data_IF_826532573551
#
_entry.id   IF_826532573551
#
_cell.length_a   1.000
_cell.length_b   1.000
_cell.length_c   1.000
_cell.angle_alpha   90.00
_cell.angle_beta   90.00
_cell.angle_gamma   90.00
#
_symmetry.space_group_name_H-M   'P 1'
#
loop_
_entity.id
_entity.type
_entity.pdbx_description
1 polymer ?
#
# COMPACT_ATOMS: atom_id res chain seq x y z
N UNK A 1 26.06 -11.22 10.02
CA UNK A 1 26.28 -11.85 9.57
C UNK A 1 27.70 -12.38 10.33
N UNK A 2 26.71 -13.96 9.90
CA UNK A 2 27.60 -14.82 10.91
C UNK A 2 27.69 -15.80 9.12
N UNK A 3 28.99 -15.75 8.70
CA UNK A 3 29.46 -16.87 8.36
C UNK A 3 30.37 -17.45 8.93
N UNK A 4 29.82 -18.80 9.50
CA UNK A 4 30.50 -19.70 10.28
C UNK A 4 31.87 -20.45 10.12
N UNK A 5 32.52 -19.42 9.53
CA UNK A 5 33.68 -20.39 8.90
C UNK A 5 35.25 -19.72 8.97
N UNK A 6 34.77 -18.23 9.47
CA UNK A 6 36.52 -17.31 9.00
C UNK A 6 36.52 -16.64 10.26
N UNK A 7 36.05 -15.76 10.81
CA UNK A 7 36.18 -14.78 11.81
C UNK A 7 35.67 -14.64 13.21
N UNK A 8 35.96 -15.06 14.04
CA UNK A 8 34.89 -15.51 15.41
C UNK A 8 35.59 -14.03 16.09
N UNK A 9 36.85 -13.11 16.06
CA UNK A 9 37.46 -12.47 17.09
C UNK A 9 38.03 -11.18 16.15
N UNK A 10 37.82 -11.10 15.08
CA UNK A 10 37.99 -9.93 14.34
C UNK A 10 36.67 -8.68 13.86
N UNK A 11 37.10 -7.81 14.36
CA UNK A 11 35.81 -7.07 13.66
C UNK A 11 35.69 -6.85 12.38
N UNK A 12 34.57 -6.68 11.79
CA UNK A 12 34.54 -6.89 10.11
C UNK A 12 35.34 -5.97 9.58
N UNK A 13 36.63 -5.84 8.55
CA UNK A 13 37.27 -5.02 8.58
C UNK A 13 36.44 -4.14 7.51
N UNK A 14 35.35 -5.00 6.44
CA UNK A 14 34.49 -4.22 5.88
C UNK A 14 33.78 -3.37 6.40
N UNK A 15 33.13 -3.78 7.50
CA UNK A 15 31.98 -3.16 8.07
C UNK A 15 32.55 -2.00 8.82
N UNK A 16 33.97 -2.43 9.33
CA UNK A 16 34.67 -1.04 9.87
C UNK A 16 35.06 -0.15 9.08
N UNK A 17 35.52 -0.11 7.59
CA UNK A 17 35.62 0.23 6.41
C UNK A 17 34.61 1.28 5.98
N UNK A 18 33.26 0.71 6.17
CA UNK A 18 31.89 1.29 5.88
C UNK A 18 31.86 2.21 6.69
N UNK A 19 31.84 2.13 8.01
CA UNK A 19 31.41 3.03 8.91
C UNK A 19 32.42 4.30 9.44
N UNK A 20 33.62 4.14 9.01
CA UNK A 20 34.60 5.01 8.74
C UNK A 20 34.16 5.98 7.79
N UNK A 21 33.58 5.36 6.84
CA UNK A 21 33.35 5.94 5.52
C UNK A 21 31.93 6.77 5.52
N UNK A 22 31.21 6.48 6.57
CA UNK A 22 29.79 6.49 6.97
C UNK A 22 30.04 7.81 7.95
N UNK A 23 30.73 7.99 8.87
CA UNK A 23 31.14 9.07 9.59
C UNK A 23 31.43 9.90 8.68
N UNK A 24 32.36 9.72 7.91
CA UNK A 24 32.89 10.96 7.01
C UNK A 24 31.41 11.60 6.11
N UNK A 25 31.05 10.75 5.53
CA UNK A 25 29.78 11.38 4.86
C UNK A 25 28.60 12.14 5.82
N UNK A 26 28.25 11.66 7.08
CA UNK A 26 27.81 11.85 8.10
C UNK A 26 28.29 13.86 8.63
N UNK A 27 29.44 13.85 8.41
CA UNK A 27 30.02 14.90 9.08
C UNK A 27 30.12 16.18 7.71
N UNK A 28 30.34 15.39 6.39
CA UNK A 28 30.37 16.34 5.11
C UNK A 28 29.16 16.78 4.47
N UNK A 29 28.33 15.34 4.01
CA UNK A 29 27.29 15.28 3.59
C UNK A 29 26.26 14.63 4.55
N UNK A 30 25.47 15.22 5.27
CA UNK A 30 24.64 15.28 6.24
C UNK A 30 23.39 14.26 5.80
N UNK A 31 22.79 15.22 4.34
CA UNK A 31 21.62 14.56 3.25
C UNK A 31 22.14 13.26 2.47
N UNK A 32 23.19 12.97 2.29
CA UNK A 32 23.78 11.84 2.14
C UNK A 32 23.77 10.60 3.10
N UNK A 33 23.81 11.05 4.24
CA UNK A 33 23.57 9.95 5.45
C UNK A 33 22.17 9.33 5.49
N UNK A 34 21.63 10.76 5.74
CA UNK A 34 19.91 10.73 6.23
C UNK A 34 19.46 9.92 4.93
N UNK A 35 19.57 10.14 3.51
CA UNK A 35 19.49 9.27 2.02
C UNK A 35 19.93 7.43 2.81
N UNK A 36 20.92 7.24 3.18
CA UNK A 36 21.49 6.25 2.82
C UNK A 36 20.90 4.79 4.15
N UNK A 37 20.43 6.31 5.52
CA UNK A 37 19.60 5.29 6.30
C UNK A 37 18.18 5.40 6.24
N UNK A 38 17.61 6.24 4.99
CA UNK A 38 16.35 6.23 4.44
C UNK A 38 16.33 5.00 3.52
N UNK A 39 17.05 4.54 2.42
CA UNK A 39 17.23 3.62 1.57
C UNK A 39 17.47 2.29 2.46
N UNK A 40 18.01 2.22 3.27
CA UNK A 40 18.23 1.32 4.11
C UNK A 40 16.98 0.36 4.60
N UNK A 41 15.60 1.41 4.56
CA UNK A 41 14.69 0.69 5.19
C UNK A 41 13.29 0.13 4.64
N UNK A 42 13.92 0.72 2.59
CA UNK A 42 13.11 -0.26 1.68
C UNK A 42 13.56 -1.43 0.78
N UNK A 43 13.35 -2.02 -0.26
CA UNK A 43 13.52 -2.76 -0.82
C UNK A 43 14.89 -1.88 -1.58
N UNK A 44 16.19 -2.83 -1.77
CA UNK A 44 17.63 -2.32 -2.14
C UNK A 44 17.76 -2.22 -3.16
N UNK A 45 16.80 -2.30 -4.10
CA UNK A 45 17.05 -2.75 -5.49
C UNK A 45 15.63 -1.75 -6.39
N UNK A 46 16.10 -1.07 -7.57
CA UNK A 46 14.90 -0.49 -8.49
C UNK A 46 14.60 0.77 -7.52
N UNK A 47 15.48 1.27 -6.76
CA UNK A 47 14.69 2.47 -5.68
C UNK A 47 14.55 4.16 -6.50
N UNK A 48 13.10 3.98 -6.72
CA UNK A 48 13.06 5.53 -7.64
C UNK A 48 13.29 6.56 -6.70
N UNK A 49 14.05 7.29 -7.47
CA UNK A 49 14.82 8.95 -6.97
C UNK A 49 13.89 10.00 -6.32
N UNK A 50 12.25 9.71 -6.90
CA UNK A 50 11.25 10.24 -6.17
C UNK A 50 10.67 9.95 -5.25
N UNK A 51 10.98 8.65 -4.63
CA UNK A 51 10.46 8.11 -3.34
C UNK A 51 11.64 8.80 -2.40
N UNK A 52 13.09 9.31 -2.73
CA UNK A 52 13.56 10.38 -1.70
C UNK A 52 13.06 11.38 -0.66
N UNK A 53 13.11 11.20 0.52
CA UNK A 53 12.84 12.67 1.27
C UNK A 53 13.15 13.66 0.02
N UNK A 54 12.49 15.15 0.66
CA UNK A 54 13.21 16.31 -0.21
C UNK A 54 14.18 16.56 0.51
N UNK A 55 14.66 16.95 -0.63
CA UNK A 55 16.14 17.92 0.37
C UNK A 55 16.00 19.73 0.40
N UNK A 56 16.75 20.14 1.13
CA UNK A 56 17.22 21.79 1.02
C UNK A 56 16.63 22.50 -0.24
N UNK A 57 17.61 21.92 -1.07
CA UNK A 57 17.30 22.17 -2.79
C UNK A 57 17.18 21.10 -4.08
N UNK A 58 17.09 21.07 -5.38
CA UNK A 58 17.26 20.27 -5.95
C UNK A 58 18.98 19.61 -5.89
N UNK A 59 19.59 20.65 -6.16
CA UNK A 59 21.02 20.67 -6.31
C UNK A 59 21.88 20.04 -5.08
N UNK A 60 21.47 20.36 -4.02
CA UNK A 60 21.77 19.00 -2.60
C UNK A 60 21.30 18.09 -2.35
N UNK A 61 19.65 17.91 -3.25
CA UNK A 61 19.53 16.61 -3.88
C UNK A 61 20.86 15.17 -4.62
N UNK A 62 20.92 16.01 -5.58
CA UNK A 62 22.00 15.62 -6.79
C UNK A 62 23.43 15.47 -6.05
N UNK A 63 23.67 16.55 -5.48
CA UNK A 63 24.58 16.37 -4.87
C UNK A 63 24.85 15.25 -3.78
N UNK A 64 23.71 14.98 -2.51
CA UNK A 64 23.84 13.58 -1.96
C UNK A 64 24.25 12.89 -2.32
N UNK A 65 23.12 12.04 -3.40
CA UNK A 65 22.89 11.06 -4.53
C UNK A 65 24.52 10.92 -4.90
N UNK A 66 25.11 12.48 -5.65
CA UNK A 66 25.95 11.89 -5.76
C UNK A 66 27.84 11.41 -4.85
N UNK A 67 27.51 12.18 -3.64
CA UNK A 67 28.36 11.79 -2.62
C UNK A 67 28.31 10.06 -2.30
N UNK A 68 26.77 9.52 -2.53
CA UNK A 68 26.60 8.13 -2.60
C UNK A 68 27.33 7.12 -3.49
N UNK A 69 27.23 7.66 -4.48
CA UNK A 69 27.71 6.76 -5.95
C UNK A 69 29.20 6.96 -5.78
N UNK A 70 29.66 8.27 -5.13
CA UNK A 70 31.04 8.37 -4.99
C UNK A 70 31.92 7.27 -3.90
N UNK A 71 31.34 7.27 -2.86
CA UNK A 71 31.96 5.94 -2.46
C UNK A 71 31.26 4.63 -2.69
N UNK A 72 30.97 4.76 -4.08
CA UNK A 72 30.06 2.77 -4.54
C UNK A 72 29.49 2.62 -3.36
N UNK A 73 28.64 3.52 -3.03
CA UNK A 73 27.67 3.04 -1.48
C UNK A 73 26.36 2.34 -2.65
N UNK A 74 25.92 3.28 -3.62
CA UNK A 74 24.74 3.15 -4.12
C UNK A 74 25.55 2.88 -5.75
N UNK A 75 24.67 2.64 -7.05
CA UNK A 75 24.92 2.45 -8.12
C UNK A 75 23.27 3.50 -8.79
N UNK A 76 23.99 4.19 -9.61
CA UNK A 76 22.35 4.98 -10.59
C UNK A 76 22.38 4.23 -11.51
N UNK A 77 20.94 4.47 -11.92
CA UNK A 77 20.59 3.83 -13.25
C UNK A 77 19.66 4.81 -13.94
N UNK A 78 20.42 5.91 -14.68
CA UNK A 78 20.03 7.37 -15.09
C UNK A 78 18.70 6.54 -16.23
N UNK A 79 18.69 5.96 -16.82
CA UNK A 79 17.66 5.06 -17.83
C UNK A 79 16.28 5.64 -17.27
N UNK A 80 16.49 4.62 -15.89
CA UNK A 80 14.97 4.48 -15.19
C UNK A 80 14.77 5.54 -13.63
N UNK A 81 15.48 6.42 -14.08
CA UNK A 81 15.75 7.66 -12.60
C UNK A 81 15.80 6.72 -11.32
N UNK A 82 16.27 5.36 -11.33
CA UNK A 82 16.55 4.66 -10.11
C UNK A 82 17.46 4.22 -9.57
N UNK A 83 18.23 4.02 -7.99
CA UNK A 83 19.10 3.50 -7.63
C UNK A 83 19.39 2.28 -7.04
N UNK A 84 20.14 1.42 -7.21
CA UNK A 84 20.90 0.16 -6.30
C UNK A 84 21.81 0.26 -5.17
N UNK A 85 21.33 0.23 -4.13
CA UNK A 85 22.14 0.46 -2.80
C UNK A 85 22.68 -1.38 -2.73
N UNK A 86 23.69 -0.93 -2.79
CA UNK A 86 25.12 -2.51 -2.73
C UNK A 86 24.88 -3.12 -1.09
N UNK A 87 24.55 -4.38 -1.46
CA UNK A 87 24.12 -5.44 -0.68
C UNK A 87 24.73 -5.65 0.70
N UNK A 88 26.02 -5.17 0.88
CA UNK A 88 27.05 -5.19 1.69
C UNK A 88 26.43 -3.82 2.65
N UNK A 89 26.53 -2.71 2.10
CA UNK A 89 25.98 -1.36 2.55
C UNK A 89 24.87 -1.25 3.17
N UNK A 90 23.46 -2.00 2.38
CA UNK A 90 22.49 -2.17 3.13
C UNK A 90 22.36 -2.84 4.41
N UNK A 91 23.28 -3.83 4.33
CA UNK A 91 23.24 -4.76 5.74
C UNK A 91 24.62 -3.85 6.71
N UNK A 92 24.98 -3.56 6.54
CA UNK A 92 25.82 -2.70 7.16
C UNK A 92 24.94 -1.56 8.04
N UNK A 93 24.73 -0.92 6.94
CA UNK A 93 23.75 0.11 7.32
C UNK A 93 22.48 0.01 8.30
N UNK A 94 21.73 -0.64 7.95
CA UNK A 94 20.69 -1.69 9.20
C UNK A 94 21.17 -2.21 10.26
N UNK A 95 22.61 -2.73 10.37
CA UNK A 95 22.98 -3.35 11.55
C UNK A 95 23.62 -2.21 12.39
N UNK A 96 24.09 -1.09 11.83
CA UNK A 96 23.95 -0.10 12.73
C UNK A 96 23.15 0.99 13.12
N UNK A 97 22.03 1.54 11.87
CA UNK A 97 21.03 1.97 12.88
C UNK A 97 20.09 0.95 14.10
N UNK A 98 20.37 -0.19 13.88
CA UNK A 98 19.85 -1.37 14.85
C UNK A 98 20.28 -0.74 15.97
N UNK A 99 22.15 -0.58 15.93
CA UNK A 99 22.39 -0.42 17.68
C UNK A 99 22.35 0.46 18.48
N UNK A 100 22.01 1.42 17.45
CA UNK A 100 21.94 2.77 18.10
C UNK A 100 20.35 3.34 18.04
N UNK A 101 19.43 2.07 17.87
CA UNK A 101 17.91 2.19 18.11
C UNK A 101 17.28 2.91 17.12
N UNK A 102 17.99 3.76 15.93
CA UNK A 102 16.89 4.10 14.60
C UNK A 102 16.51 3.78 14.13
N UNK A 103 16.77 2.55 13.91
CA UNK A 103 15.88 1.30 12.90
C UNK A 103 14.89 1.60 12.53
N UNK A 104 14.09 1.78 13.97
CA UNK A 104 12.80 2.08 13.95
C UNK A 104 11.74 3.48 13.34
N UNK A 105 13.21 4.32 13.85
CA UNK A 105 12.26 5.81 13.83
C UNK A 105 12.65 5.72 12.21
N UNK A 106 13.37 5.69 11.48
CA UNK A 106 13.79 5.47 9.99
C UNK A 106 12.54 4.95 9.21
N UNK A 107 12.37 3.88 9.75
CA UNK A 107 11.20 2.89 9.35
C UNK A 107 10.10 3.87 9.47
N UNK A 108 9.85 4.40 10.06
CA UNK A 108 8.56 5.22 10.34
C UNK A 108 8.29 6.50 9.62
N UNK A 109 9.78 7.45 8.84
CA UNK A 109 9.91 7.88 8.31
C UNK A 109 9.78 7.59 6.77
N UNK A 110 10.24 6.41 6.53
CA UNK A 110 9.51 5.41 5.13
C UNK A 110 8.16 5.44 5.17
N UNK A 111 7.96 4.92 6.34
CA UNK A 111 6.05 4.72 5.92
C UNK A 111 5.56 6.40 5.76
N UNK A 112 5.89 7.12 6.43
CA UNK A 112 4.93 8.19 5.93
C UNK A 112 5.40 8.64 4.50
N UNK A 113 6.53 8.85 4.27
CA UNK A 113 7.28 9.18 2.77
C UNK A 113 6.21 8.39 1.71
N UNK A 114 6.28 6.91 1.87
CA UNK A 114 5.61 6.47 1.07
C UNK A 114 3.92 6.62 1.07
N UNK A 115 3.72 6.72 2.33
CA UNK A 115 1.95 7.61 2.34
C UNK A 115 1.93 8.90 1.50
N UNK A 116 2.40 9.47 1.98
CA UNK A 116 2.72 10.58 0.40
C UNK A 116 2.96 10.65 -0.35
N UNK A 117 3.80 9.53 -0.88
CA UNK A 117 4.00 9.58 -2.67
C UNK A 117 3.12 8.73 -3.11
N UNK A 118 2.91 7.68 -2.83
CA UNK A 118 2.58 6.18 -3.11
C UNK A 118 1.84 6.50 -4.48
N UNK A 119 0.86 5.99 -5.14
CA UNK A 119 -0.16 6.89 -5.99
C UNK A 119 -1.24 6.22 -5.34
N UNK A 120 -2.36 6.52 -6.11
CA UNK A 120 -3.63 5.63 -6.14
C UNK A 120 -3.58 4.53 -7.31
N UNK A 121 -4.34 3.41 -7.27
CA UNK A 121 -4.58 3.09 -8.24
C UNK A 121 -5.29 3.06 -9.89
N UNK A 122 -5.29 4.63 -10.31
CA UNK A 122 -5.32 5.29 -11.77
C UNK A 122 -4.55 4.64 -12.73
N UNK A 123 -4.90 4.16 -14.03
CA UNK A 123 -4.51 3.70 -14.76
C UNK A 123 -3.20 4.33 -15.30
N UNK A 124 -3.05 6.00 -15.37
CA UNK A 124 -2.29 6.80 -15.59
C UNK A 124 -0.63 6.86 -14.77
N UNK A 125 -0.90 6.01 -13.65
CA UNK A 125 0.08 5.88 -12.45
C UNK A 125 0.58 4.65 -12.45
N UNK A 126 0.48 3.81 -13.42
CA UNK A 126 0.25 2.03 -13.37
C UNK A 126 1.91 1.66 -13.00
N UNK A 127 3.12 2.46 -13.92
CA UNK A 127 4.41 2.98 -14.15
C UNK A 127 4.98 3.10 -12.57
N UNK A 128 4.08 4.00 -12.14
CA UNK A 128 4.58 4.44 -10.72
C UNK A 128 4.79 4.03 -9.73
N UNK A 129 3.11 3.32 -9.55
CA UNK A 129 3.53 2.67 -8.25
C UNK A 129 4.11 1.11 -8.66
N UNK A 130 3.95 0.65 -9.82
CA UNK A 130 4.36 -0.64 -9.76
C UNK A 130 5.78 -0.70 -9.35
N UNK A 131 7.19 0.35 -9.60
CA UNK A 131 7.89 0.82 -9.15
C UNK A 131 8.30 0.85 -7.57
N UNK A 132 6.41 1.30 -6.82
CA UNK A 132 6.93 1.50 -5.61
C UNK A 132 6.46 0.47 -4.90
N UNK A 133 5.77 -0.67 -5.37
CA UNK A 133 5.11 -1.81 -4.66
C UNK A 133 6.49 -2.70 -3.96
N UNK A 134 7.56 -3.06 -4.64
CA UNK A 134 8.62 -3.59 -3.60
C UNK A 134 8.90 -3.16 -2.32
N UNK A 135 8.67 -1.93 -2.54
CA UNK A 135 9.12 -0.65 -1.50
C UNK A 135 8.00 -0.53 -0.36
N UNK A 136 7.18 -0.60 -0.94
CA UNK A 136 5.90 -0.69 0.17
C UNK A 136 5.73 -1.89 0.53
N UNK A 137 6.13 -3.08 -0.01
CA UNK A 137 6.00 -4.62 0.84
C UNK A 137 6.84 -4.52 2.21
N UNK A 138 8.47 -4.07 1.46
CA UNK A 138 9.83 -4.02 2.45
C UNK A 138 9.24 -3.83 3.65
N UNK A 139 8.58 -2.47 3.35
CA UNK A 139 7.93 -1.73 4.73
C UNK A 139 6.46 -2.46 5.78
N UNK A 140 5.83 -2.53 4.95
CA UNK A 140 4.42 -2.95 5.16
C UNK A 140 4.54 -4.80 6.26
N UNK A 141 5.89 -5.44 5.67
CA UNK A 141 6.27 -6.41 6.29
C UNK A 141 6.96 -6.27 7.01
N UNK A 142 7.34 -5.14 8.05
CA UNK A 142 8.51 -4.91 9.15
C UNK A 142 7.10 -4.77 10.28
N UNK A 143 7.64 -5.56 11.21
CA UNK A 143 6.98 -5.53 12.66
C UNK A 143 7.63 -4.22 13.50
N UNK A 144 8.68 -3.66 13.17
CA UNK A 144 8.83 -2.59 13.63
C UNK A 144 8.52 -1.43 13.96
N UNK A 145 7.71 -1.33 13.33
CA UNK A 145 6.54 -0.05 13.47
C UNK A 145 4.94 -0.69 13.98
N UNK A 146 4.46 0.39 14.62
CA UNK A 146 3.20 0.13 15.29
C UNK A 146 2.42 -0.22 14.01
N UNK A 147 1.51 -1.20 14.25
CA UNK A 147 0.56 -1.56 13.12
C UNK A 147 -0.27 -0.71 12.98
N UNK A 148 -1.18 -0.27 13.84
CA UNK A 148 -2.37 0.62 13.86
C UNK A 148 -2.39 2.28 13.50
N UNK A 149 -0.66 2.50 13.24
CA UNK A 149 -0.43 4.04 12.85
C UNK A 149 -1.10 4.04 11.43
N UNK A 150 -2.23 5.29 11.47
CA UNK A 150 -2.97 5.77 10.54
C UNK A 150 -2.73 5.62 9.25
N UNK A 151 -0.97 6.12 9.30
CA UNK A 151 -0.20 6.57 8.12
C UNK A 151 -0.03 4.77 7.33
N UNK A 152 0.12 4.05 8.15
CA UNK A 152 0.59 2.71 7.79
C UNK A 152 -0.67 2.15 7.61
N UNK A 153 -1.89 2.35 8.30
CA UNK A 153 -2.95 1.92 7.34
C UNK A 153 -3.84 2.03 6.07
N UNK A 154 -3.87 3.86 6.19
CA UNK A 154 -3.64 4.23 4.95
C UNK A 154 -2.55 3.58 3.27
N UNK A 155 -1.44 3.27 3.70
CA UNK A 155 -0.70 2.82 2.80
C UNK A 155 -1.08 1.28 2.35
N UNK A 156 -1.12 0.27 3.64
CA UNK A 156 -1.75 -0.98 3.29
C UNK A 156 -2.89 -0.82 2.61
N UNK A 157 -3.89 0.10 2.75
CA UNK A 157 -5.10 -0.16 1.72
C UNK A 157 -4.48 0.64 0.12
N UNK A 158 -4.17 1.64 0.07
CA UNK A 158 -3.13 1.56 -1.25
C UNK A 158 -2.54 0.53 -2.06
N UNK A 159 -1.79 -0.03 -1.00
CA UNK A 159 -1.06 -1.30 -1.23
C UNK A 159 -1.99 -2.46 -2.03
N UNK A 160 -3.05 -2.45 -1.47
CA UNK A 160 -3.68 -3.99 -1.27
C UNK A 160 -4.27 -3.42 -2.79
N UNK A 161 -4.97 -2.12 -2.88
CA UNK A 161 -5.59 -1.65 -4.40
C UNK A 161 -5.00 -1.64 -5.38
N UNK A 162 -3.62 -1.10 -5.49
CA UNK A 162 -2.61 -1.45 -6.43
C UNK A 162 -2.68 -2.80 -7.05
N UNK A 163 -2.53 -4.31 -6.04
CA UNK A 163 -2.06 -5.28 -6.55
C UNK A 163 -3.43 -5.62 -6.80
N UNK A 164 -4.79 -5.39 -6.43
CA UNK A 164 -6.11 -6.27 -7.27
C UNK A 164 -6.29 -5.28 -8.49
N UNK A 165 -5.55 -4.40 -8.83
CA UNK A 165 -5.36 -3.60 -10.24
C UNK A 165 -4.38 -4.37 -10.99
N UNK A 166 -3.64 -4.71 -10.22
CA UNK A 166 -2.67 -5.36 -11.42
C UNK A 166 -2.71 -6.98 -11.23
N UNK A 167 -3.75 -7.36 -11.09
CA UNK A 167 -4.50 -8.99 -11.25
C UNK A 167 -3.92 -10.03 -9.86
N UNK A 168 -2.59 -9.30 -8.77
CA UNK A 168 -2.11 -9.83 -7.83
C UNK A 168 -3.02 -10.40 -7.09
N UNK A 169 -3.72 -10.92 -7.14
CA UNK A 169 -5.40 -10.96 -6.16
C UNK A 169 -5.64 -11.59 -4.76
N UNK A 170 -4.38 -12.82 -4.45
CA UNK A 170 -4.06 -13.45 -3.22
C UNK A 170 -2.89 -12.81 -2.73
N UNK A 171 -2.51 -11.85 -2.93
CA UNK A 171 -1.31 -11.05 -2.46
C UNK A 171 -1.96 -9.76 -1.62
N UNK A 172 -3.11 -9.59 -2.25
CA UNK A 172 -4.04 -8.10 -2.16
C UNK A 172 -5.29 -8.66 -0.80
N UNK A 173 -5.68 -9.86 -1.53
CA UNK A 173 -6.37 -10.30 -0.11
C UNK A 173 -5.78 -10.25 1.49
N UNK A 174 -4.46 -11.27 1.27
CA UNK A 174 -3.90 -10.94 2.37
C UNK A 174 -3.82 -9.26 2.92
N UNK A 175 -3.51 -8.40 2.23
CA UNK A 175 -3.19 -7.45 2.76
C UNK A 175 -4.74 -6.54 3.21
N UNK A 176 -5.51 -6.93 2.28
CA UNK A 176 -7.16 -6.33 2.86
C UNK A 176 -7.40 -7.47 4.19
N UNK A 177 -6.90 -8.08 4.26
CA UNK A 177 -7.50 -9.03 5.43
C UNK A 177 -6.60 -8.58 7.16
N UNK A 178 -5.17 -8.55 6.35
CA UNK A 178 -4.38 -7.21 7.29
C UNK A 178 -5.29 -6.37 8.03
N UNK A 179 -5.17 -5.36 7.22
CA UNK A 179 -5.72 -4.05 7.60
C UNK A 179 -6.81 -4.20 7.64
N UNK A 180 -8.04 -5.08 7.48
CA UNK A 180 -9.42 -5.33 8.10
C UNK A 180 -9.20 -5.75 9.78
N UNK A 181 -8.61 -6.72 9.94
CA UNK A 181 -8.34 -7.15 11.34
C UNK A 181 -8.29 -5.73 12.57
N UNK A 182 -7.08 -5.26 11.68
CA UNK A 182 -6.58 -3.78 12.68
C UNK A 182 -8.21 -3.16 12.95
N UNK A 183 -8.27 -2.82 11.92
CA UNK A 183 -9.31 -1.60 11.53
C UNK A 183 -10.63 -1.96 12.27
N UNK A 184 -11.05 -3.68 12.55
CA UNK A 184 -11.67 -3.91 13.81
C UNK A 184 -11.51 -4.46 14.94
N UNK A 185 -10.48 -4.00 15.35
CA UNK A 185 -9.59 -4.34 16.67
C UNK A 185 -9.79 -2.29 17.33
N UNK A 186 -9.79 -1.85 16.25
CA UNK A 186 -9.10 0.14 16.57
C UNK A 186 -10.98 0.68 16.15
N UNK A 187 -11.59 0.66 15.29
CA UNK A 187 -13.02 0.46 14.99
C UNK A 187 -13.95 -0.30 14.83
N UNK A 188 -15.05 -0.34 15.42
CA UNK A 188 -16.47 -0.97 15.36
C UNK A 188 -16.92 -1.58 14.33
N UNK A 189 -16.71 -2.93 13.88
CA UNK A 189 -17.22 -3.55 12.79
C UNK A 189 -18.28 -3.06 12.35
N UNK A 190 -18.98 -1.97 12.62
CA UNK A 190 -19.95 -1.29 11.94
C UNK A 190 -19.51 -0.31 11.19
N UNK A 191 -18.43 0.46 11.41
CA UNK A 191 -17.12 1.75 11.12
C UNK A 191 -17.92 1.81 9.66
N UNK A 192 -18.02 2.29 9.04
CA UNK A 192 -18.09 2.94 7.24
C UNK A 192 -16.88 2.32 6.61
N UNK A 193 -15.59 2.76 7.47
CA UNK A 193 -14.32 2.72 6.78
C UNK A 193 -13.89 0.43 6.68
N UNK A 194 -14.45 0.46 7.83
CA UNK A 194 -14.13 -1.47 8.16
C UNK A 194 -15.64 -1.72 6.51
N UNK A 195 -16.50 -1.15 6.58
CA UNK A 195 -17.72 -1.86 6.22
C UNK A 195 -17.08 -1.73 4.59
N UNK A 196 -16.55 -0.72 4.30
CA UNK A 196 -15.31 -0.29 2.42
C UNK A 196 -14.78 -1.53 2.78
N UNK A 197 -13.59 -1.23 3.42
CA UNK A 197 -12.37 -2.44 3.69
C UNK A 197 -13.36 -4.11 2.98
N UNK A 198 -14.24 -4.34 3.64
CA UNK A 198 -15.20 -5.36 3.78
C UNK A 198 -15.55 -5.40 2.05
N UNK A 199 -16.32 -4.59 1.40
CA UNK A 199 -16.13 -4.32 0.48
C UNK A 199 -15.47 -5.03 -0.77
N UNK A 200 -14.09 -4.10 -0.51
CA UNK A 200 -12.36 -4.30 -1.10
C UNK A 200 -12.21 -5.41 -1.48
N UNK A 201 -12.73 -6.66 -0.34
CA UNK A 201 -12.39 -7.77 -0.24
C UNK A 201 -13.19 -8.65 -0.89
N UNK A 202 -14.26 -8.46 -0.53
CA UNK A 202 -15.37 -9.38 -1.36
C UNK A 202 -15.11 -9.03 -3.26
N UNK A 203 -14.77 -8.02 -3.26
CA UNK A 203 -14.40 -7.43 -5.12
C UNK A 203 -13.16 -8.10 -5.31
N UNK A 204 -12.80 -8.65 -4.43
CA UNK A 204 -11.04 -9.51 -4.49
C UNK A 204 -11.83 -11.11 -4.88
N UNK A 205 -12.21 -11.68 -3.95
CA UNK A 205 -12.55 -13.08 -3.87
C UNK A 205 -13.68 -13.17 -5.41
N UNK A 206 -14.57 -11.64 -6.00
CA UNK A 206 -15.37 -12.46 -7.38
C UNK A 206 -14.16 -12.55 -8.49
N UNK A 207 -13.85 -11.47 -8.30
CA UNK A 207 -12.13 -11.76 -9.64
C UNK A 207 -11.07 -13.02 -9.12
N UNK A 208 -11.31 -13.43 -7.98
CA UNK A 208 -10.74 -15.05 -8.10
C UNK A 208 -11.74 -16.13 -8.67
N UNK A 209 -12.97 -15.32 -8.70
CA UNK A 209 -14.06 -16.52 -8.71
C UNK A 209 -14.71 -17.29 -7.71
N UNK A 210 -14.32 -16.95 -6.36
CA UNK A 210 -15.07 -17.11 -5.11
C UNK A 210 -16.13 -16.32 -4.79
N UNK A 211 -17.01 -17.24 -5.59
CA UNK A 211 -18.43 -16.20 -5.59
C UNK A 211 -18.95 -16.25 -4.18
N UNK A 212 -19.50 -17.29 -3.91
CA UNK A 212 -19.87 -17.66 -2.25
C UNK A 212 -19.35 -16.71 -1.29
N UNK A 213 -17.79 -16.46 -1.39
CA UNK A 213 -17.35 -15.58 0.02
C UNK A 213 -17.57 -14.45 -0.28
N UNK A 214 -17.57 -13.72 -1.53
CA UNK A 214 -18.30 -12.41 -2.11
C UNK A 214 -19.40 -12.10 -1.74
N UNK A 215 -20.49 -13.13 -1.65
CA UNK A 215 -21.31 -13.21 -1.52
C UNK A 215 -21.78 -12.73 0.07
N UNK A 216 -20.97 -13.94 0.65
CA UNK A 216 -21.70 -13.49 2.35
C UNK A 216 -21.07 -12.49 2.78
N UNK A 217 -19.86 -11.91 1.99
CA UNK A 217 -19.23 -10.46 2.94
C UNK A 217 -20.04 -9.73 2.28
N UNK A 218 -20.94 -9.31 0.99
CA UNK A 218 -21.57 -8.36 0.50
C UNK A 218 -22.75 -8.15 1.15
N UNK A 219 -23.39 -9.37 1.68
CA UNK A 219 -24.51 -9.39 2.39
C UNK A 219 -24.08 -8.94 4.29
N UNK A 220 -23.49 -9.35 4.35
CA UNK A 220 -22.72 -8.90 6.13
C UNK A 220 -22.89 -6.99 5.64
N UNK A 221 -22.31 -6.44 4.80
CA UNK A 221 -22.02 -5.51 4.52
C UNK A 221 -23.28 -4.54 3.94
N UNK A 222 -24.43 -5.07 3.61
CA UNK A 222 -25.61 -4.36 3.22
C UNK A 222 -26.74 -4.71 4.43
N UNK A 223 -26.47 -5.68 5.24
CA UNK A 223 -27.59 -5.54 6.26
C UNK A 223 -26.99 -4.61 6.98
N UNK A 224 -25.48 -4.12 7.50
CA UNK A 224 -25.20 -3.22 8.56
C UNK A 224 -25.07 -2.31 8.24
N UNK A 225 -24.77 -1.90 7.08
CA UNK A 225 -25.01 -0.48 5.97
C UNK A 225 -26.76 -0.02 6.66
N UNK A 226 -27.53 -0.92 5.67
CA UNK A 226 -28.72 -0.69 5.97
C UNK A 226 -29.20 -0.17 7.35
N UNK A 227 -28.96 -1.18 8.57
CA UNK A 227 -29.02 -0.93 9.84
C UNK A 227 -28.55 0.69 10.36
N UNK A 228 -27.22 0.74 9.71
CA UNK A 228 -26.70 2.12 10.52
C UNK A 228 -27.03 3.24 9.54
N UNK A 229 -27.08 3.22 8.72
CA UNK A 229 -27.07 4.65 7.44
C UNK A 229 -28.66 4.69 7.40
N UNK A 230 -29.27 3.45 7.02
CA UNK A 230 -30.60 3.45 6.12
C UNK A 230 -30.45 3.05 5.11
N UNK A 231 -31.98 3.03 4.73
CA UNK A 231 -31.85 1.51 3.24
C UNK A 231 -31.60 2.24 2.06
N UNK A 232 -31.75 3.92 2.22
CA UNK A 232 -31.65 5.27 0.71
C UNK A 232 -29.75 5.73 1.11
N UNK A 233 -29.19 5.37 1.96
CA UNK A 233 -27.75 6.00 2.50
C UNK A 233 -27.14 5.34 0.60
N UNK A 234 -26.14 6.16 0.42
CA UNK A 234 -25.76 5.94 -1.06
C UNK A 234 -24.24 4.75 -0.83
N UNK A 235 -23.94 4.17 0.10
CA UNK A 235 -23.35 3.37 0.84
C UNK A 235 -24.13 2.30 0.71
N UNK A 236 -24.82 2.10 1.42
CA UNK A 236 -26.31 0.79 1.27
C UNK A 236 -26.67 0.64 -0.01
N UNK A 237 -26.97 1.80 -0.58
CA UNK A 237 -27.46 1.59 -2.14
C UNK A 237 -25.86 0.91 -3.26
N UNK A 238 -24.97 1.25 -2.73
CA UNK A 238 -23.63 0.85 -3.09
C UNK A 238 -23.31 -0.76 -2.90
N UNK A 239 -23.91 -1.07 -1.71
CA UNK A 239 -23.44 -2.57 -1.46
C UNK A 239 -24.02 -3.40 -1.97
N UNK A 240 -25.62 -3.13 -2.05
CA UNK A 240 -27.07 -3.76 -2.70
C UNK A 240 -26.85 -3.67 -4.44
N UNK A 241 -26.05 -2.65 -4.82
CA UNK A 241 -25.36 -3.30 -6.09
C UNK A 241 -24.19 -4.28 -6.52
N UNK A 242 -23.41 -4.06 -5.62
CA UNK A 242 -22.23 -4.86 -5.49
C UNK A 242 -22.69 -6.73 -5.39
N UNK A 243 -23.72 -6.74 -4.48
CA UNK A 243 -24.22 -8.25 -4.10
C UNK A 243 -25.03 -8.49 -5.42
N UNK A 244 -26.06 -7.43 -6.24
CA UNK A 244 -26.96 -7.94 -7.20
C UNK A 244 -25.81 -8.26 -8.19
N UNK A 245 -24.39 -7.90 -8.56
CA UNK A 245 -23.23 -8.08 -9.26
C UNK A 245 -22.73 -9.64 -9.54
N UNK A 246 -22.87 -9.61 -7.82
CA UNK A 246 -22.57 -11.37 -7.39
C UNK A 246 -23.52 -11.91 -7.91
N UNK A 247 -24.69 -12.00 -7.64
CA UNK A 247 -25.96 -12.84 -7.97
C UNK A 247 -26.22 -13.29 -9.32
N UNK A 248 -25.83 -12.24 -10.00
CA UNK A 248 -25.76 -12.18 -11.59
C UNK A 248 -24.74 -13.06 -12.14
N UNK A 249 -23.75 -12.96 -11.77
CA UNK A 249 -22.52 -13.73 -11.77
C UNK A 249 -22.47 -15.50 -11.81
N UNK A 250 -23.55 -15.72 -10.43
CA UNK A 250 -23.58 -16.64 -9.81
C UNK A 250 -24.61 -17.45 -10.76
N UNK A 251 -25.75 -16.68 -11.47
CA UNK A 251 -27.00 -17.27 -12.00
C UNK A 251 -28.20 -17.04 -11.43
N UNK A 252 -28.38 -16.65 -10.43
CA UNK A 252 -29.06 -16.07 -9.22
C UNK A 252 -29.79 -14.62 -10.11
N UNK A 253 -30.28 -14.76 -11.17
CA UNK A 253 -30.67 -13.58 -11.87
C UNK A 253 -32.46 -12.66 -11.33
N UNK A 254 -33.08 -13.57 -10.88
CA UNK A 254 -34.56 -13.02 -10.44
C UNK A 254 -33.66 -12.11 -8.67
N UNK A 255 -33.25 -12.54 -7.87
CA UNK A 255 -32.17 -11.97 -6.82
C UNK A 255 -31.39 -10.28 -7.29
N UNK A 256 -31.05 -10.85 -8.42
CA UNK A 256 -30.06 -9.79 -9.02
C UNK A 256 -30.88 -8.50 -9.33
N UNK A 257 -31.70 -8.66 -10.33
CA UNK A 257 -33.10 -7.77 -10.78
C UNK A 257 -33.82 -7.18 -9.65
N UNK A 258 -34.13 -7.55 -8.64
CA UNK A 258 -34.80 -6.98 -7.65
C UNK A 258 -33.77 -6.27 -6.78
N UNK A 259 -32.78 -6.32 -6.69
CA UNK A 259 -32.07 -5.72 -5.85
C UNK A 259 -31.49 -3.95 -6.95
N UNK A 260 -30.81 -4.61 -8.02
CA UNK A 260 -30.66 -3.45 -8.77
C UNK A 260 -32.20 -2.35 -9.35
N UNK A 261 -33.36 -3.09 -9.16
CA UNK A 261 -34.42 -1.95 -9.56
C UNK A 261 -34.57 -1.59 -8.16
N UNK A 262 -34.69 -1.68 -7.02
CA UNK A 262 -34.46 -1.47 -5.57
C UNK A 262 -33.29 -0.21 -5.76
N UNK A 263 -32.52 -0.36 -5.86
CA UNK A 263 -31.23 0.81 -6.07
C UNK A 263 -31.77 1.73 -6.67
N UNK A 264 -31.91 1.64 -8.12
CA UNK A 264 -32.71 2.50 -9.14
C UNK A 264 -33.21 3.41 -9.22
N UNK A 265 -34.70 2.84 -8.59
CA UNK A 265 -35.77 3.67 -8.21
C UNK A 265 -35.31 4.76 -6.85
N UNK A 266 -34.68 4.06 -5.90
CA UNK A 266 -34.25 4.88 -4.90
C UNK A 266 -33.28 6.01 -5.19
N UNK A 267 -31.80 5.79 -6.12
CA UNK A 267 -31.50 6.62 -6.65
C UNK A 267 -31.90 7.83 -7.40
N UNK A 268 -33.14 6.79 -8.30
CA UNK A 268 -34.04 8.06 -9.23
C UNK A 268 -35.11 8.70 -8.12
N UNK A 269 -35.40 8.53 -7.31
CA UNK A 269 -36.06 9.37 -6.46
C UNK A 269 -35.56 10.48 -5.63
N UNK A 270 -34.10 10.20 -5.15
CA UNK A 270 -33.55 11.15 -4.38
C UNK A 270 -33.13 11.90 -4.78
N UNK A 271 -32.02 11.75 -6.30
CA UNK A 271 -30.36 12.53 -6.91
C UNK A 271 -31.45 12.92 -7.87
N UNK A 272 -32.81 12.05 -8.66
CA UNK A 272 -33.26 12.12 -10.32
C UNK A 272 -32.87 11.41 -11.30
N UNK A 273 -33.57 11.20 -12.29
CA UNK A 273 -33.44 10.72 -13.23
C UNK A 273 -31.78 10.69 -14.05
N UNK A 274 -31.59 11.98 -14.17
CA UNK A 274 -30.33 12.62 -15.17
C UNK A 274 -29.36 12.24 -14.04
N UNK A 275 -29.30 11.83 -13.02
CA UNK A 275 -27.94 11.45 -12.10
C UNK A 275 -27.01 10.75 -12.96
N UNK A 276 -25.85 10.91 -12.48
CA UNK A 276 -24.82 9.86 -13.10
C UNK A 276 -24.91 8.70 -12.11
N UNK A 277 -25.10 8.81 -10.96
CA UNK A 277 -25.49 7.24 -10.05
C UNK A 277 -27.18 6.42 -10.51
N UNK A 278 -27.85 7.28 -11.04
CA UNK A 278 -28.77 6.92 -11.17
C UNK A 278 -28.58 5.92 -13.10
N UNK A 279 -28.23 6.60 -13.84
CA UNK A 279 -28.05 6.45 -14.95
C UNK A 279 -27.48 5.15 -14.68
N UNK A 280 -26.41 4.84 -14.13
CA UNK A 280 -25.23 3.70 -13.34
C UNK A 280 -26.62 2.88 -13.66
N UNK A 281 -26.97 3.12 -11.98
CA UNK A 281 -27.83 1.71 -12.26
C UNK A 281 -28.94 0.99 -12.86
N UNK A 282 -29.36 2.31 -14.30
CA UNK A 282 -30.42 1.64 -15.20
C UNK A 282 -29.41 1.13 -16.21
N UNK A 283 -28.11 1.31 -16.19
CA UNK A 283 -26.96 -0.25 -17.13
C UNK A 283 -27.17 -0.79 -16.62
N UNK A 284 -26.88 -0.81 -15.53
CA UNK A 284 -26.69 -2.55 -14.85
C UNK A 284 -27.60 -3.25 -14.94
N UNK A 285 -29.35 -2.88 -14.55
CA UNK A 285 -30.34 -2.94 -14.87
C UNK A 285 -30.48 -3.46 -16.24
N UNK A 286 -30.38 -3.37 -17.32
CA UNK A 286 -30.17 -3.39 -18.63
C UNK A 286 -29.31 -4.19 -19.28
N UNK A 287 -28.06 -4.62 -18.46
CA UNK A 287 -27.30 -5.34 -18.51
C UNK A 287 -27.71 -7.07 -17.66
N UNK A 288 -28.57 -6.73 -16.89
CA UNK A 288 -29.21 -8.19 -16.09
C UNK A 288 -30.52 -8.47 -16.64
#
# INVERSE_FOLDING_TARGET
>A
FEDHGRYRNVKNPVAITWLISFQQIRRRDPLAADYLSFICCINPKDIPQSLLPPGPSRKKEIDAVGTLDAYSFISKRPADQALDLHRLVHLATRNWLRKEDLLAQWTESVVKRLEEVFPDNNHNNRSVWRAYLPHARCVLESRLVDQGQQSRMSLLWRYATCLSADGLWDEAEAAYIEGLEIKKKELSADHPSTLSSMAKLASTFRKQGRWEEAEKLQLEVMETSKTKLGADHPSTLSSMANLASTFWNQGHWEEAEELDVQVMETRKTKLGADHPDTLSSMANLAAT
#
